data_IF_104796141586
#
_entry.id   IF_104796141586
#
_cell.length_a   1.000
_cell.length_b   1.000
_cell.length_c   1.000
_cell.angle_alpha   90.00
_cell.angle_beta   90.00
_cell.angle_gamma   90.00
#
_symmetry.space_group_name_H-M   'P 1'
#
loop_
_entity.id
_entity.type
_entity.pdbx_description
1 polymer ?
#
# COMPACT_ATOMS: atom_id res chain seq x y z
N UNK A 1 -15.99 -38.80 58.23
CA UNK A 1 -16.83 -38.04 56.40
C UNK A 1 -15.94 -36.93 56.15
N UNK A 2 -14.78 -37.38 55.12
CA UNK A 2 -13.87 -36.89 54.30
C UNK A 2 -14.84 -36.33 53.22
N UNK A 3 -14.97 -34.96 52.97
CA UNK A 3 -15.27 -34.01 52.06
C UNK A 3 -14.62 -34.09 50.45
N UNK A 4 -14.89 -34.65 49.71
CA UNK A 4 -14.13 -34.50 48.12
C UNK A 4 -13.71 -33.49 47.63
N UNK A 5 -12.44 -33.00 47.14
CA UNK A 5 -11.48 -32.07 46.58
C UNK A 5 -11.95 -31.96 45.15
N UNK A 6 -12.60 -30.54 45.11
CA UNK A 6 -13.19 -30.00 43.59
C UNK A 6 -12.00 -29.71 43.28
N UNK A 7 -11.28 -30.58 41.80
CA UNK A 7 -10.79 -30.22 40.89
C UNK A 7 -11.29 -28.86 40.29
N UNK A 8 -10.73 -27.76 39.80
CA UNK A 8 -10.99 -27.15 38.85
C UNK A 8 -10.82 -27.72 37.48
N UNK A 9 -11.68 -27.43 36.28
CA UNK A 9 -10.84 -27.73 35.25
C UNK A 9 -10.38 -26.82 34.55
N UNK A 10 -8.84 -26.92 34.35
CA UNK A 10 -7.90 -26.43 34.03
C UNK A 10 -8.44 -25.65 31.93
N UNK A 11 -9.36 -25.30 31.59
CA UNK A 11 -9.51 -24.63 30.31
C UNK A 11 -8.96 -23.65 30.26
N UNK A 12 -7.52 -24.29 29.50
CA UNK A 12 -6.34 -23.40 28.86
C UNK A 12 -6.91 -23.40 27.50
N UNK A 13 -8.06 -22.35 26.59
CA UNK A 13 -8.11 -22.50 25.14
C UNK A 13 -6.90 -22.83 24.15
N UNK A 14 -6.79 -23.49 23.56
CA UNK A 14 -5.93 -23.39 22.69
C UNK A 14 -5.25 -22.04 22.33
N UNK A 15 -4.01 -21.50 22.82
CA UNK A 15 -3.88 -20.47 22.10
C UNK A 15 -3.44 -20.84 20.44
N UNK A 16 -3.96 -19.91 19.51
CA UNK A 16 -4.51 -20.32 17.87
C UNK A 16 -2.80 -19.66 18.15
N UNK A 17 -2.07 -20.98 17.51
CA UNK A 17 -0.48 -20.43 17.17
C UNK A 17 -0.37 -19.22 15.68
N UNK A 18 -0.53 -17.93 15.84
CA UNK A 18 -0.46 -17.12 14.99
C UNK A 18 0.27 -17.68 13.34
N UNK A 19 -0.75 -17.50 13.02
CA UNK A 19 -0.35 -18.12 10.99
C UNK A 19 0.34 -17.37 10.34
N UNK A 20 1.44 -18.58 9.96
CA UNK A 20 2.52 -17.61 8.97
C UNK A 20 2.22 -16.53 8.27
N UNK A 21 2.52 -15.82 7.97
CA UNK A 21 2.27 -14.42 6.83
C UNK A 21 3.81 -13.95 5.91
N UNK A 22 4.17 -14.25 4.83
CA UNK A 22 4.90 -13.67 4.14
C UNK A 22 4.19 -13.10 2.97
N UNK A 23 4.27 -11.54 2.84
CA UNK A 23 4.05 -10.46 2.52
C UNK A 23 4.81 -10.02 1.44
N UNK A 24 4.57 -9.55 0.38
CA UNK A 24 5.32 -9.30 -0.80
C UNK A 24 4.97 -7.87 -1.05
N UNK A 25 5.71 -7.26 -1.23
CA UNK A 25 5.52 -6.04 -1.48
C UNK A 25 6.23 -5.34 -2.44
N UNK A 26 4.90 -5.36 -3.41
CA UNK A 26 4.45 -5.33 -4.84
C UNK A 26 4.78 -3.86 -5.43
N UNK A 27 5.57 -3.02 -6.21
CA UNK A 27 5.53 -1.20 -7.18
C UNK A 27 6.40 -0.66 -6.47
N UNK A 28 6.33 0.68 -6.64
CA UNK A 28 7.28 1.78 -6.30
C UNK A 28 6.77 1.98 -4.76
N UNK A 29 7.91 2.44 -4.10
CA UNK A 29 8.25 2.65 -2.91
C UNK A 29 7.34 3.74 -1.89
N UNK A 30 6.45 2.99 -1.36
CA UNK A 30 6.45 3.80 -0.14
C UNK A 30 7.42 3.30 0.39
N UNK A 31 8.59 3.05 0.16
CA UNK A 31 9.83 2.24 0.71
C UNK A 31 10.89 2.93 0.19
N UNK A 32 11.22 3.58 -0.83
CA UNK A 32 12.06 4.65 -1.45
C UNK A 32 12.07 5.88 -0.88
N UNK A 33 11.01 6.23 -0.61
CA UNK A 33 10.58 7.78 0.45
C UNK A 33 11.34 7.62 1.84
N UNK A 34 11.66 6.20 2.35
CA UNK A 34 12.25 5.63 3.43
C UNK A 34 14.29 5.48 3.29
N UNK A 35 14.16 4.75 1.98
CA UNK A 35 15.45 4.67 1.72
C UNK A 35 16.49 5.63 1.57
N UNK A 36 15.39 6.82 0.62
CA UNK A 36 16.76 8.02 0.36
C UNK A 36 17.46 9.00 1.36
N UNK A 37 16.04 8.82 2.63
CA UNK A 37 16.63 9.91 3.70
C UNK A 37 17.93 9.24 4.68
N UNK A 38 17.69 8.17 5.02
CA UNK A 38 18.88 7.49 6.41
C UNK A 38 19.86 6.10 5.14
N UNK A 39 19.54 6.07 4.01
CA UNK A 39 20.50 4.72 3.75
C UNK A 39 20.32 3.52 4.38
N UNK A 40 19.43 3.32 4.92
CA UNK A 40 19.12 2.18 5.88
C UNK A 40 18.04 1.69 5.50
N UNK A 41 18.53 0.15 4.59
CA UNK A 41 17.10 -0.76 5.02
C UNK A 41 16.36 -1.63 5.82
N UNK A 42 15.09 -1.04 5.52
CA UNK A 42 14.20 -2.32 6.33
C UNK A 42 13.24 -1.21 7.20
N UNK A 43 12.89 -0.06 7.01
CA UNK A 43 12.04 0.85 7.93
C UNK A 43 10.74 0.22 7.81
N UNK A 44 9.70 0.45 6.31
CA UNK A 44 8.79 -0.06 6.29
C UNK A 44 8.20 -1.11 6.59
N UNK A 45 9.31 -2.20 6.48
CA UNK A 45 9.54 -3.45 6.91
C UNK A 45 9.44 -3.62 8.34
N UNK A 46 10.20 -2.51 9.16
CA UNK A 46 10.13 -2.83 10.36
C UNK A 46 8.90 -2.65 11.44
N UNK A 47 8.36 -1.61 10.22
CA UNK A 47 7.04 -0.94 11.13
C UNK A 47 6.25 -1.95 10.54
N UNK A 48 5.91 -2.57 9.38
CA UNK A 48 5.19 -3.72 9.41
C UNK A 48 5.40 -4.60 10.43
N UNK A 49 6.79 -5.07 10.97
CA UNK A 49 6.89 -6.13 11.74
C UNK A 49 6.62 -5.72 13.41
N UNK A 50 5.91 -6.24 14.00
CA UNK A 50 5.67 -6.25 15.35
C UNK A 50 6.72 -7.14 15.71
N UNK A 51 7.91 -6.21 16.31
CA UNK A 51 9.45 -6.72 16.73
C UNK A 51 9.59 -7.99 16.81
N UNK A 52 10.25 -9.06 16.69
CA UNK A 52 10.75 -10.57 16.83
C UNK A 52 9.70 -11.59 16.41
N UNK A 53 8.83 -11.26 15.56
CA UNK A 53 8.16 -12.58 15.42
C UNK A 53 8.62 -13.15 14.57
N UNK A 54 9.00 -14.48 14.33
CA UNK A 54 9.26 -15.69 13.21
C UNK A 54 8.29 -15.76 12.45
N UNK A 55 7.05 -15.07 12.48
CA UNK A 55 5.77 -15.89 12.13
C UNK A 55 5.39 -14.60 11.09
N UNK A 56 6.47 -13.53 10.79
CA UNK A 56 6.44 -12.87 9.70
C UNK A 56 7.81 -12.45 8.80
N UNK A 57 7.36 -12.64 7.50
CA UNK A 57 8.21 -12.20 6.31
C UNK A 57 7.92 -11.41 5.09
N UNK A 58 8.52 -10.68 4.63
CA UNK A 58 8.97 -9.35 3.49
C UNK A 58 9.61 -9.85 2.57
N UNK A 59 9.13 -9.50 1.34
CA UNK A 59 9.70 -9.88 -0.13
C UNK A 59 9.77 -8.72 -0.79
N UNK A 60 10.42 -7.42 -1.19
CA UNK A 60 9.92 -6.37 -2.11
C UNK A 60 10.26 -6.41 -3.24
N UNK A 61 9.29 -6.36 -4.47
CA UNK A 61 9.69 -6.34 -5.52
C UNK A 61 9.10 -5.26 -6.55
N UNK A 62 10.10 -4.25 -7.08
CA UNK A 62 9.92 -3.34 -7.53
C UNK A 62 9.19 -3.18 -8.56
N UNK A 63 8.30 -2.23 -9.13
CA UNK A 63 7.71 -2.46 -10.70
C UNK A 63 8.30 -2.65 -11.60
N UNK A 64 9.72 -1.93 -11.95
CA UNK A 64 10.47 -2.34 -12.63
C UNK A 64 10.85 -3.80 -12.98
N UNK A 65 10.93 -4.28 -11.69
CA UNK A 65 11.29 -5.89 -11.87
C UNK A 65 10.47 -6.60 -12.09
N UNK A 66 9.12 -6.40 -11.98
CA UNK A 66 7.51 -6.59 -12.76
C UNK A 66 7.73 -6.75 -14.00
N UNK A 67 7.88 -5.56 -14.78
CA UNK A 67 7.46 -4.98 -15.99
C UNK A 67 8.75 -5.82 -16.56
N UNK A 68 10.10 -6.13 -16.08
CA UNK A 68 11.21 -6.49 -17.16
C UNK A 68 10.88 -8.05 -16.77
N UNK A 69 10.54 -9.12 -16.00
CA UNK A 69 10.67 -9.93 -15.86
C UNK A 69 9.14 -10.67 -16.43
N UNK A 70 7.70 -9.47 -16.65
CA UNK A 70 6.78 -9.82 -17.60
C UNK A 70 6.09 -11.17 -17.08
N UNK A 71 5.58 -12.41 -17.77
CA UNK A 71 5.53 -13.60 -17.54
C UNK A 71 6.11 -14.84 -16.61
N UNK A 72 7.75 -13.78 -16.64
CA UNK A 72 8.64 -15.19 -15.79
C UNK A 72 8.90 -14.70 -14.64
N UNK A 73 8.14 -13.72 -13.99
CA UNK A 73 8.03 -13.15 -12.89
C UNK A 73 8.13 -14.38 -11.75
N UNK A 74 8.51 -14.95 -10.40
CA UNK A 74 8.22 -15.88 -9.48
C UNK A 74 8.14 -15.36 -8.62
N UNK A 75 6.92 -15.42 -8.35
CA UNK A 75 6.89 -15.02 -6.66
C UNK A 75 7.40 -15.71 -5.48
N UNK A 76 7.64 -15.45 -4.12
CA UNK A 76 7.96 -16.52 -3.46
C UNK A 76 7.06 -17.64 -3.13
N UNK A 77 6.95 -19.10 -3.16
CA UNK A 77 6.00 -19.95 -3.27
C UNK A 77 5.44 -19.94 -1.63
N UNK A 78 6.21 -19.60 -0.88
CA UNK A 78 5.28 -19.35 0.82
C UNK A 78 4.92 -17.87 0.83
N UNK A 79 4.50 -17.45 -0.52
CA UNK A 79 3.70 -16.03 -0.50
C UNK A 79 2.87 -16.30 0.35
N UNK A 80 1.93 -14.96 1.23
CA UNK A 80 0.66 -15.23 1.07
C UNK A 80 0.27 -14.09 1.08
N UNK A 81 0.50 -12.94 1.42
CA UNK A 81 -0.25 -11.40 0.94
C UNK A 81 0.53 -11.17 0.17
N UNK A 82 -0.11 -9.63 -1.14
CA UNK A 82 0.26 -9.11 -1.85
C UNK A 82 0.34 -7.60 -1.08
N UNK A 83 0.78 -6.75 -0.54
CA UNK A 83 0.58 -5.32 -0.70
C UNK A 83 1.12 -4.48 -2.00
N UNK A 84 0.27 -3.94 -2.41
CA UNK A 84 0.68 -3.06 -3.88
C UNK A 84 0.50 -1.51 -3.65
N UNK A 85 1.66 -1.02 -3.55
CA UNK A 85 1.54 0.74 -4.13
C UNK A 85 2.53 1.29 -5.39
N UNK A 86 1.27 1.89 -6.26
CA UNK A 86 2.73 2.56 -7.08
C UNK A 86 2.40 4.35 -6.81
N UNK A 87 3.47 4.80 -7.13
CA UNK A 87 3.26 6.51 -6.86
C UNK A 87 3.01 7.05 -8.22
N UNK A 88 1.98 8.10 -8.08
CA UNK A 88 1.58 8.59 -9.49
C UNK A 88 2.29 10.34 -9.16
N UNK A 89 2.98 10.22 -7.84
CA UNK A 89 3.45 12.16 -8.09
C UNK A 89 4.51 12.44 -8.67
N UNK A 90 4.98 11.33 -9.09
CA UNK A 90 6.37 11.77 -10.18
C UNK A 90 5.68 12.16 -11.65
N UNK A 91 4.47 11.48 -11.89
CA UNK A 91 4.10 11.26 -13.07
C UNK A 91 3.21 12.61 -13.54
N UNK A 92 2.48 13.14 -11.88
CA UNK A 92 1.95 14.51 -12.53
C UNK A 92 3.04 15.44 -12.13
N UNK A 93 4.31 15.68 -11.54
CA UNK A 93 5.33 16.44 -11.41
C UNK A 93 6.09 16.68 -13.14
N UNK A 94 5.86 15.31 -13.76
CA UNK A 94 6.41 15.10 -14.98
C UNK A 94 5.29 15.91 -16.26
N UNK A 95 4.59 15.96 -15.73
CA UNK A 95 2.54 16.07 -16.99
C UNK A 95 3.34 17.83 -16.83
N UNK A 96 4.01 18.17 -15.56
CA UNK A 96 4.16 20.01 -16.10
C UNK A 96 2.55 20.81 -15.54
N UNK A 97 2.05 19.69 -15.13
CA UNK A 97 0.83 21.02 -14.57
C UNK A 97 0.34 21.76 -13.60
N UNK A 98 2.02 21.20 -12.48
CA UNK A 98 2.14 21.71 -11.33
C UNK A 98 2.75 23.34 -11.64
N UNK A 99 3.29 23.12 -12.18
CA UNK A 99 4.77 24.31 -12.74
C UNK A 99 4.27 25.38 -13.90
N UNK A 100 2.82 25.00 -14.65
CA UNK A 100 2.74 25.98 -15.88
C UNK A 100 2.05 26.43 -15.53
N UNK A 101 1.66 27.66 -16.21
CA UNK A 101 0.84 28.73 -16.58
C UNK A 101 -0.03 27.87 -17.68
N UNK A 102 -0.72 27.13 -17.75
CA UNK A 102 -0.75 26.27 -19.12
C UNK A 102 -1.89 27.26 -20.37
N UNK A 103 -0.52 26.77 -21.41
CA UNK A 103 -0.90 27.86 -22.44
C UNK A 103 -2.45 27.19 -23.21
N UNK A 104 -2.32 25.58 -22.60
CA UNK A 104 -3.88 24.79 -23.50
C UNK A 104 -3.92 23.98 -22.11
N UNK A 105 -5.04 24.40 -21.41
CA UNK A 105 -5.27 23.57 -20.42
C UNK A 105 -5.68 21.77 -20.79
N UNK A 106 -6.29 22.13 -22.46
CA UNK A 106 -6.60 20.81 -23.06
C UNK A 106 -5.33 19.70 -23.06
N UNK A 107 -4.66 20.31 -23.59
CA UNK A 107 -3.55 19.41 -23.87
C UNK A 107 -2.67 18.75 -22.42
N UNK A 108 -2.70 19.79 -21.49
CA UNK A 108 -2.23 19.36 -20.47
C UNK A 108 -3.20 18.19 -19.12
N UNK A 109 -4.65 18.22 -19.85
CA UNK A 109 -5.63 17.04 -19.38
C UNK A 109 -5.19 15.83 -19.96
N UNK A 110 -5.16 16.45 -21.54
CA UNK A 110 -4.97 15.09 -22.24
C UNK A 110 -3.59 14.40 -21.83
N UNK A 111 -2.15 15.11 -21.59
CA UNK A 111 -1.26 14.44 -21.59
C UNK A 111 -1.63 13.81 -19.57
N UNK A 112 -2.31 14.18 -18.85
CA UNK A 112 -2.53 13.84 -17.88
C UNK A 112 -3.53 12.79 -17.72
N UNK A 113 -4.19 12.38 -18.87
CA UNK A 113 -5.27 11.01 -18.80
C UNK A 113 -4.34 9.97 -19.27
N UNK A 114 -3.41 10.58 -20.17
CA UNK A 114 -2.65 9.13 -20.79
C UNK A 114 -1.13 8.76 -19.58
N UNK A 115 -1.01 9.51 -19.09
CA UNK A 115 -0.17 9.13 -17.96
C UNK A 115 -1.30 8.12 -16.52
N UNK A 116 -2.20 8.35 -16.22
CA UNK A 116 -3.36 7.56 -15.76
C UNK A 116 -3.39 6.54 -16.44
N UNK A 117 -3.84 6.59 -17.58
CA UNK A 117 -3.66 5.16 -18.47
C UNK A 117 -2.70 4.30 -18.25
N UNK A 118 -1.29 4.63 -18.28
CA UNK A 118 0.03 4.10 -18.09
C UNK A 118 0.03 3.50 -16.74
N UNK A 119 -0.25 4.67 -15.60
CA UNK A 119 -0.51 3.90 -14.34
C UNK A 119 -1.53 2.81 -13.78
N UNK A 120 -2.64 2.78 -14.73
CA UNK A 120 -3.23 1.95 -14.80
C UNK A 120 -2.93 0.48 -15.04
N UNK A 121 -2.30 0.50 -16.61
CA UNK A 121 -1.91 -0.77 -17.17
C UNK A 121 -0.85 -1.42 -15.94
N UNK A 122 0.29 -0.38 -15.32
CA UNK A 122 1.07 -1.47 -14.46
C UNK A 122 0.61 -1.22 -13.34
N UNK A 123 -0.52 -0.73 -12.58
CA UNK A 123 -1.55 -1.51 -11.33
C UNK A 123 -2.31 -2.75 -11.80
N UNK A 124 -2.74 -2.83 -12.86
CA UNK A 124 -3.51 -4.20 -13.11
C UNK A 124 -2.64 -5.23 -13.64
N UNK A 125 -0.93 -5.16 -14.21
CA UNK A 125 -0.18 -6.05 -14.19
C UNK A 125 0.38 -6.76 -12.75
N UNK A 126 0.58 -5.46 -11.48
CA UNK A 126 0.80 -6.31 -10.42
C UNK A 126 -0.49 -6.84 -10.13
N UNK A 127 -1.29 -6.34 -9.97
CA UNK A 127 -2.76 -7.54 -9.74
C UNK A 127 -2.55 -8.56 -10.10
N UNK A 128 -2.36 -8.79 -11.17
CA UNK A 128 -2.91 -10.20 -12.13
C UNK A 128 -1.06 -10.97 -11.27
N UNK A 129 -0.26 -10.75 -11.44
CA UNK A 129 1.01 -11.39 -11.04
C UNK A 129 0.39 -11.49 -9.32
N UNK A 130 -0.35 -11.34 -8.55
CA UNK A 130 -0.53 -11.30 -7.46
C UNK A 130 -1.64 -12.39 -7.66
N UNK A 131 -2.78 -12.37 -8.25
CA UNK A 131 -4.04 -13.35 -8.29
C UNK A 131 -3.66 -14.29 -9.11
N UNK A 132 -2.16 -14.43 -10.37
CA UNK A 132 -1.90 -15.85 -10.64
C UNK A 132 -1.29 -16.65 -9.54
N UNK A 133 -0.45 -15.98 -8.38
CA UNK A 133 0.03 -16.91 -7.08
C UNK A 133 -0.88 -16.86 -5.96
N UNK A 134 -2.88 -16.56 -6.16
CA UNK A 134 -3.26 -16.78 -5.40
C UNK A 134 -2.85 -15.97 -3.92
N UNK A 135 -2.80 -14.88 -4.09
CA UNK A 135 -1.98 -14.24 -2.64
C UNK A 135 -3.67 -13.14 -2.22
N UNK A 136 -3.85 -12.89 -1.29
CA UNK A 136 -4.79 -11.98 -0.37
C UNK A 136 -4.10 -10.79 -0.91
N UNK A 137 -5.33 -9.95 -1.27
CA UNK A 137 -4.44 -8.72 -2.19
C UNK A 137 -4.84 -7.09 -1.38
N UNK A 138 -3.89 -6.74 -1.22
CA UNK A 138 -4.12 -5.11 -0.88
C UNK A 138 -3.30 -4.10 -1.67
N UNK A 139 -4.63 -3.51 -1.91
CA UNK A 139 -3.51 -2.33 -3.22
C UNK A 139 -4.13 -0.39 -1.98
N UNK A 140 -3.06 0.36 -1.78
CA UNK A 140 -2.57 1.30 -1.30
C UNK A 140 -3.63 2.69 -2.41
N UNK A 141 -4.62 3.44 -2.20
CA UNK A 141 -4.62 4.54 -2.52
C UNK A 141 -3.20 5.29 -2.53
N UNK A 142 -2.95 6.31 -3.53
CA UNK A 142 -1.97 7.42 -3.15
C UNK A 142 -2.51 8.24 -2.08
N UNK A 143 -1.75 8.75 -1.30
CA UNK A 143 -1.81 9.64 -0.43
C UNK A 143 -1.97 11.11 -1.12
N UNK A 144 -2.51 12.44 -0.29
CA UNK A 144 -2.53 13.46 -0.96
C UNK A 144 -1.25 14.00 -0.90
N UNK A 145 -0.49 15.24 -1.44
CA UNK A 145 0.61 15.98 -1.29
C UNK A 145 0.33 16.96 -0.03
N UNK A 146 1.17 17.51 0.27
CA UNK A 146 1.44 18.59 1.27
C UNK A 146 2.10 19.58 1.35
N UNK A 147 1.59 20.48 -0.08
CA UNK A 147 2.11 21.50 -0.59
C UNK A 147 2.06 22.98 0.27
N UNK A 148 2.86 24.03 0.40
CA UNK A 148 2.54 25.00 1.36
C UNK A 148 1.80 26.08 0.43
N UNK A 149 1.92 25.83 -0.77
CA UNK A 149 1.10 27.25 -1.98
C UNK A 149 -0.59 26.43 -2.27
N UNK A 150 -1.63 26.77 -1.46
CA UNK A 150 -2.37 26.64 -1.78
C UNK A 150 -3.21 26.41 -3.47
N UNK A 151 -2.71 27.00 -4.39
CA UNK A 151 -2.98 26.46 -5.58
C UNK A 151 -2.33 25.09 -6.03
N UNK A 152 -1.31 25.29 -5.74
CA UNK A 152 -0.05 24.17 -6.28
C UNK A 152 -1.00 22.90 -5.36
N UNK A 153 -1.09 22.92 -4.42
CA UNK A 153 -1.87 21.56 -3.63
C UNK A 153 -3.18 21.33 -4.19
N UNK A 154 -4.22 22.42 -4.48
CA UNK A 154 -5.40 21.93 -5.12
C UNK A 154 -5.38 21.36 -6.24
N UNK A 155 -4.30 21.66 -7.10
CA UNK A 155 -4.20 21.18 -8.77
C UNK A 155 -3.76 19.97 -8.38
N UNK A 156 -2.60 19.54 -7.21
CA UNK A 156 -1.70 18.36 -6.85
C UNK A 156 -2.82 17.26 -6.66
N UNK A 157 -4.14 17.71 -5.73
CA UNK A 157 -5.24 16.71 -5.52
C UNK A 157 -6.49 16.46 -6.47
N UNK A 158 -6.78 17.57 -7.07
CA UNK A 158 -7.51 17.53 -8.54
C UNK A 158 -6.51 16.33 -9.32
N UNK A 159 -5.26 16.43 -9.68
CA UNK A 159 -4.43 15.21 -10.76
C UNK A 159 -5.01 14.24 -10.10
N UNK A 160 -4.00 13.79 -8.42
CA UNK A 160 -4.10 12.72 -7.72
C UNK A 160 -5.74 12.18 -8.04
N UNK A 161 -6.66 12.89 -7.71
CA UNK A 161 -8.30 12.30 -7.99
C UNK A 161 -8.46 11.12 -8.69
N UNK A 162 -7.86 11.51 -10.30
CA UNK A 162 -7.48 10.54 -11.89
C UNK A 162 -7.04 9.71 -11.15
N UNK A 163 -6.43 9.22 -10.99
CA UNK A 163 -5.27 8.04 -10.25
C UNK A 163 -5.67 7.39 -9.26
N UNK A 164 -6.33 7.65 -8.18
CA UNK A 164 -7.41 7.24 -7.13
C UNK A 164 -8.29 6.35 -7.63
N UNK A 165 -9.26 7.26 -8.64
CA UNK A 165 -10.25 6.81 -9.52
C UNK A 165 -9.75 5.60 -10.40
N UNK A 166 -8.75 4.85 -10.80
CA UNK A 166 -8.30 4.06 -11.28
C UNK A 166 -7.76 3.12 -10.44
N UNK A 167 -7.20 3.43 -9.33
CA UNK A 167 -6.93 2.55 -8.22
C UNK A 167 -8.04 2.30 -7.66
N UNK A 168 -9.29 2.77 -7.45
CA UNK A 168 -10.45 1.89 -7.18
C UNK A 168 -11.54 1.17 -7.62
N UNK A 169 -10.79 1.56 -9.36
CA UNK A 169 -11.72 0.30 -9.81
C UNK A 169 -11.01 -0.49 -10.20
N UNK A 170 -9.91 -0.29 -10.32
CA UNK A 170 -9.16 -1.63 -10.11
C UNK A 170 -9.22 -2.72 -9.08
N UNK A 171 -9.20 -2.41 -8.00
CA UNK A 171 -9.04 -2.74 -6.49
C UNK A 171 -10.77 -3.65 -6.80
N UNK A 172 -11.51 -2.94 -6.93
CA UNK A 172 -12.91 -3.42 -6.93
C UNK A 172 -13.61 -4.35 -7.94
N UNK A 173 -12.75 -4.31 -9.52
CA UNK A 173 -12.64 -5.13 -10.18
C UNK A 173 -12.08 -6.35 -10.13
N UNK A 174 -10.44 -6.47 -9.11
CA UNK A 174 -10.09 -7.43 -8.53
C UNK A 174 -10.51 -8.15 -7.30
N UNK A 175 -11.61 -7.46 -6.57
CA UNK A 175 -12.07 -7.85 -5.52
C UNK A 175 -11.25 -7.95 -4.43
N UNK A 176 -10.05 -7.13 -4.60
CA UNK A 176 -9.35 -6.77 -3.72
C UNK A 176 -9.22 -5.68 -2.45
N UNK A 177 -8.76 -5.41 -1.57
CA UNK A 177 -8.71 -4.72 -0.29
C UNK A 177 -8.35 -3.64 -0.59
N UNK A 178 -9.08 -2.54 -0.34
CA UNK A 178 -8.06 -0.96 -0.77
C UNK A 178 -7.51 -0.20 0.81
N UNK A 179 -6.40 0.16 0.98
CA UNK A 179 -5.68 1.20 2.23
C UNK A 179 -5.87 2.34 1.32
N UNK A 180 -6.88 2.87 2.00
CA UNK A 180 -6.84 4.68 1.75
C UNK A 180 -6.07 4.99 2.25
N UNK A 181 -4.62 5.55 2.06
CA UNK A 181 -3.69 6.52 2.32
C UNK A 181 -4.72 8.21 3.04
N UNK A 182 -5.23 8.28 1.83
CA UNK A 182 -5.91 9.84 1.67
C UNK A 182 -6.38 10.21 3.42
N UNK A 183 -6.79 8.90 3.82
CA UNK A 183 -7.67 8.88 4.62
C UNK A 183 -7.20 8.84 6.12
N UNK A 184 -5.33 7.78 6.33
CA UNK A 184 -4.53 7.79 6.99
C UNK A 184 -3.88 8.82 7.22
N UNK A 185 -3.30 9.55 5.95
CA UNK A 185 -1.75 10.33 5.77
C UNK A 185 -2.11 11.84 5.24
N UNK A 186 -3.12 12.43 6.39
CA UNK A 186 -4.02 13.69 6.19
C UNK A 186 -3.35 14.66 7.30
N UNK A 187 -2.05 14.66 8.16
CA UNK A 187 -1.98 15.83 8.89
C UNK A 187 -0.59 15.86 8.68
N UNK A 188 -0.16 17.22 8.93
CA UNK A 188 0.83 17.94 8.41
C UNK A 188 2.09 17.17 9.33
N UNK A 189 2.36 16.72 10.34
CA UNK A 189 3.30 16.16 10.94
C UNK A 189 3.12 14.30 9.48
N UNK A 190 2.51 14.13 8.97
CA UNK A 190 2.41 13.18 8.06
C UNK A 190 3.52 13.12 7.06
N UNK A 191 4.52 14.02 6.69
CA UNK A 191 5.34 14.71 5.91
C UNK A 191 6.06 14.95 5.80
N UNK A 192 7.64 14.73 5.27
CA UNK A 192 9.00 14.81 5.43
C UNK A 192 8.63 16.29 4.08
N UNK A 193 8.31 16.02 3.22
CA UNK A 193 8.33 16.61 2.11
C UNK A 193 6.99 16.89 1.52
N UNK A 194 6.47 18.01 0.04
CA UNK A 194 5.24 17.57 0.08
C UNK A 194 4.58 16.45 -0.47
N UNK A 195 5.73 15.31 -1.24
CA UNK A 195 5.08 14.30 -2.01
C UNK A 195 5.81 12.79 -1.34
N UNK A 196 6.19 13.40 0.21
CA UNK A 196 6.96 12.42 0.62
C UNK A 196 6.16 12.41 2.17
N UNK A 197 6.03 10.78 2.82
CA UNK A 197 6.01 10.41 3.85
C UNK A 197 7.05 10.70 5.04
N UNK A 198 6.88 11.26 6.29
CA UNK A 198 7.62 11.29 7.65
C UNK A 198 7.63 9.92 7.89
N UNK A 199 8.26 9.53 9.01
CA UNK A 199 7.82 8.37 10.02
C UNK A 199 6.86 7.98 10.50
N UNK A 200 6.04 9.40 11.01
CA UNK A 200 4.72 9.38 11.40
C UNK A 200 3.78 8.77 10.53
N UNK A 201 3.89 9.02 9.35
CA UNK A 201 2.91 9.16 8.29
C UNK A 201 2.99 7.33 7.65
N UNK A 202 4.25 6.85 7.80
CA UNK A 202 4.86 5.71 7.72
C UNK A 202 4.45 4.37 8.22
N UNK A 203 4.34 4.91 9.49
CA UNK A 203 4.19 4.37 10.92
C UNK A 203 2.58 4.34 10.58
N UNK A 204 1.81 5.46 10.61
CA UNK A 204 0.22 4.99 10.55
C UNK A 204 -0.24 4.57 9.48
N UNK A 205 0.79 4.36 8.08
CA UNK A 205 0.04 3.28 7.07
C UNK A 205 0.24 1.59 7.56
N UNK A 206 1.75 1.63 7.88
CA UNK A 206 2.11 0.49 8.10
C UNK A 206 1.08 -0.18 9.46
N UNK A 207 0.77 0.39 10.16
CA UNK A 207 -0.34 -0.04 11.16
C UNK A 207 -1.84 -0.16 10.70
N UNK A 208 -2.52 0.44 9.59
CA UNK A 208 -3.66 0.19 8.88
C UNK A 208 -3.55 -1.16 8.32
N UNK A 209 -2.59 -1.49 7.72
CA UNK A 209 -1.90 -2.13 6.48
C UNK A 209 -1.82 -3.44 7.52
N UNK A 210 -1.31 -3.73 8.42
CA UNK A 210 -1.22 -4.77 9.87
C UNK A 210 -2.57 -4.99 10.14
N UNK A 211 -3.60 -4.14 10.48
CA UNK A 211 -4.82 -4.47 10.84
C UNK A 211 -5.65 -4.80 9.93
N UNK A 212 -5.65 -4.67 8.54
CA UNK A 212 -6.25 -4.62 7.52
C UNK A 212 -5.65 -6.32 7.01
N UNK A 213 -4.65 -6.83 7.19
CA UNK A 213 -4.21 -8.11 7.10
C UNK A 213 -4.34 -9.22 7.92
N UNK A 214 -5.03 -8.11 9.34
CA UNK A 214 -5.39 -9.56 10.42
C UNK A 214 -7.08 -9.71 10.56
N UNK A 215 -7.37 -8.88 9.74
CA UNK A 215 -8.76 -8.81 9.54
C UNK A 215 -9.43 -9.60 8.39
N UNK A 216 -8.56 -9.65 7.23
CA UNK A 216 -8.26 -10.59 5.91
C UNK A 216 -8.59 -11.84 6.19
N UNK A 217 -7.16 -12.24 7.50
CA UNK A 217 -7.28 -13.89 7.96
C UNK A 217 -8.71 -14.12 8.36
N UNK A 218 -8.79 -12.93 9.27
CA UNK A 218 -9.99 -13.39 10.27
C UNK A 218 -11.52 -13.97 9.23
N UNK A 219 -11.39 -13.48 8.45
CA UNK A 219 -12.28 -13.56 6.91
C UNK A 219 -13.41 -12.51 6.75
N UNK A 220 -12.80 -11.49 7.01
CA UNK A 220 -13.28 -10.09 6.55
C UNK A 220 -13.30 -10.41 4.71
N UNK A 221 -14.61 -9.51 4.53
CA UNK A 221 -14.76 -9.78 2.72
C UNK A 221 -14.09 -8.55 2.04
N UNK A 222 -13.86 -9.75 0.97
CA UNK A 222 -13.62 -9.06 -0.15
C UNK A 222 -13.61 -8.09 -1.02
N UNK A 223 -13.14 -6.65 -0.66
CA UNK A 223 -13.64 -5.64 -1.40
C UNK A 223 -13.73 -4.62 -0.36
N UNK A 224 -13.22 -4.67 0.75
CA UNK A 224 -13.61 -3.69 1.99
C UNK A 224 -12.44 -2.21 2.20
N UNK A 225 -12.60 -1.42 2.47
CA UNK A 225 -11.99 -0.54 2.35
C UNK A 225 -11.25 -0.06 3.62
N UNK A 226 -9.73 -0.18 4.20
CA UNK A 226 -9.47 0.07 5.05
C UNK A 226 -8.33 1.93 5.41
N UNK A 227 -8.67 2.46 6.86
CA UNK A 227 -8.05 3.62 7.00
C UNK A 227 -7.89 3.50 8.18
#
# INVERSE_FOLDING_TARGET
MSAPSSQEPNDAAPRKRGRFRHVVLLGDVLLDAYISIDKTPGKFEDALLPGTSDQWKITVISADEVERAGALLELPKDATHALIFIEGNHAIEQSGLLDAKPDDPGQTLGQLSLAADEFERKLQQLIEVAQAARLVIMVCSMFQPNHKDPVRQRTACAALAIFNDRVTKRVAEARAALIDLRLICNERDDYDKPTQLSKSGLQKAANVVRFAMLELDAGARRGEVFF
#
